data_IF_660527181949
#
_entry.id   IF_660527181949
#
_cell.length_a   1.000
_cell.length_b   1.000
_cell.length_c   1.000
_cell.angle_alpha   90.00
_cell.angle_beta   90.00
_cell.angle_gamma   90.00
#
_symmetry.space_group_name_H-M   'P 1'
#
loop_
_entity.id
_entity.type
_entity.pdbx_description
1 polymer ?
#
# COMPACT_ATOMS: atom_id res chain seq x y z
N UNK A 1 19.41 19.78 38.94
CA UNK A 1 18.95 18.53 37.97
C UNK A 1 20.04 18.59 37.01
N UNK A 2 21.14 17.76 36.31
CA UNK A 2 21.94 17.77 35.88
C UNK A 2 21.54 17.73 34.44
N UNK A 3 21.88 18.87 33.77
CA UNK A 3 21.63 18.87 31.75
C UNK A 3 22.32 17.35 31.64
N UNK A 4 21.08 16.60 31.09
CA UNK A 4 21.92 15.40 30.20
C UNK A 4 22.97 15.80 28.98
N UNK A 5 23.85 15.82 29.04
CA UNK A 5 24.85 15.81 27.97
C UNK A 5 24.46 14.93 26.67
N UNK A 6 23.87 15.84 26.07
CA UNK A 6 23.42 14.92 24.54
C UNK A 6 24.66 14.81 23.69
N UNK A 7 25.08 13.82 23.67
CA UNK A 7 26.81 13.04 23.00
C UNK A 7 25.99 12.14 21.14
N UNK A 8 26.31 12.58 20.99
CA UNK A 8 26.57 12.17 19.22
C UNK A 8 26.81 10.91 19.14
N UNK A 9 26.93 9.70 18.46
CA UNK A 9 27.80 8.62 18.23
C UNK A 9 28.48 9.44 17.16
N UNK A 10 29.54 8.83 17.12
CA UNK A 10 30.35 9.31 15.47
C UNK A 10 29.49 9.16 14.03
N UNK A 11 28.74 8.33 14.19
CA UNK A 11 28.17 8.02 12.91
C UNK A 11 26.69 9.16 12.78
N UNK A 12 25.98 9.60 13.74
CA UNK A 12 25.21 10.79 14.01
C UNK A 12 25.96 11.93 13.70
N UNK A 13 27.07 12.22 14.51
CA UNK A 13 27.72 13.22 13.95
C UNK A 13 28.34 13.30 12.41
N UNK A 14 28.69 12.30 11.86
CA UNK A 14 29.03 11.99 10.50
C UNK A 14 27.61 12.51 9.64
N UNK A 15 26.72 12.00 10.15
CA UNK A 15 25.08 11.91 9.33
C UNK A 15 24.87 14.18 9.59
N UNK A 16 24.72 14.29 10.95
CA UNK A 16 24.44 15.56 11.34
C UNK A 16 24.98 16.49 10.03
N UNK A 17 26.61 16.26 9.84
CA UNK A 17 27.87 17.38 9.43
C UNK A 17 27.30 17.40 7.87
N UNK A 18 26.65 16.20 7.50
CA UNK A 18 26.71 16.13 6.23
C UNK A 18 25.17 16.53 5.10
N UNK A 19 25.43 17.72 5.06
CA UNK A 19 24.03 18.61 4.65
C UNK A 19 23.79 17.73 3.25
N UNK A 20 24.52 16.95 2.62
CA UNK A 20 24.24 16.54 1.31
C UNK A 20 23.53 14.97 1.47
N UNK A 21 23.41 14.75 2.23
CA UNK A 21 22.59 13.20 2.89
C UNK A 21 21.19 13.47 2.57
N UNK A 22 20.53 14.88 3.40
CA UNK A 22 19.38 15.58 3.74
C UNK A 22 18.85 16.10 1.92
N UNK A 23 19.61 16.76 1.47
CA UNK A 23 19.71 16.96 -0.10
C UNK A 23 19.19 16.00 -1.23
N UNK A 24 20.02 14.91 -0.69
CA UNK A 24 19.89 13.85 -1.59
C UNK A 24 18.37 12.96 -1.46
N UNK A 25 18.02 12.91 -0.21
CA UNK A 25 17.30 12.27 0.38
C UNK A 25 15.47 13.40 -0.15
N UNK A 26 15.81 14.45 -0.18
CA UNK A 26 14.52 15.39 -0.39
C UNK A 26 14.64 15.07 -2.26
N UNK A 27 15.67 14.70 -2.64
CA UNK A 27 15.53 14.72 -4.25
C UNK A 27 15.24 13.23 -4.37
N UNK A 28 15.08 12.40 -3.97
CA UNK A 28 14.74 11.18 -4.14
C UNK A 28 13.55 11.02 -4.05
N UNK A 29 12.87 11.67 -2.76
CA UNK A 29 11.56 12.12 -2.30
C UNK A 29 10.40 12.58 -3.53
N UNK A 30 11.30 13.72 -3.94
CA UNK A 30 10.89 14.73 -5.59
C UNK A 30 10.56 13.55 -6.18
N UNK A 31 11.38 12.59 -6.84
CA UNK A 31 11.38 11.47 -7.71
C UNK A 31 10.14 10.97 -7.38
N UNK A 32 9.88 10.10 -6.06
CA UNK A 32 8.86 9.33 -5.86
C UNK A 32 7.45 10.33 -6.01
N UNK A 33 7.64 10.96 -5.86
CA UNK A 33 6.36 12.33 -6.17
C UNK A 33 5.90 11.91 -7.19
N UNK A 34 6.69 12.09 -8.89
CA UNK A 34 6.54 12.52 -10.05
C UNK A 34 6.42 11.41 -10.35
N UNK A 35 6.71 9.98 -9.70
CA UNK A 35 6.01 8.63 -10.67
C UNK A 35 4.93 8.55 -9.86
N UNK A 36 4.37 9.16 -8.59
CA UNK A 36 2.86 8.91 -7.96
C UNK A 36 2.14 9.94 -8.86
N UNK A 37 2.69 10.86 -9.24
CA UNK A 37 1.44 11.99 -10.23
C UNK A 37 1.48 11.22 -11.37
N UNK A 38 2.53 10.90 -12.11
CA UNK A 38 1.90 9.75 -13.54
C UNK A 38 1.10 8.50 -13.10
N UNK A 39 1.26 7.75 -11.93
CA UNK A 39 0.78 6.58 -11.94
C UNK A 39 -0.82 7.10 -11.36
N UNK A 40 -0.87 8.22 -10.52
CA UNK A 40 -2.18 9.04 -10.39
C UNK A 40 -3.04 9.15 -11.55
N UNK A 41 -2.58 9.87 -12.40
CA UNK A 41 -2.80 9.98 -13.58
C UNK A 41 -3.49 8.50 -14.90
N UNK A 42 -2.54 7.77 -14.95
CA UNK A 42 -2.73 6.15 -15.57
C UNK A 42 -3.48 5.66 -14.65
N UNK A 43 -4.04 5.90 -13.60
CA UNK A 43 -4.70 4.63 -12.79
C UNK A 43 -6.41 5.67 -12.61
N UNK A 44 -6.37 7.12 -13.04
CA UNK A 44 -7.41 7.42 -13.41
C UNK A 44 -8.25 7.28 -15.07
N UNK A 45 -7.62 6.93 -15.48
CA UNK A 45 -7.68 6.45 -17.12
C UNK A 45 -7.82 5.54 -17.25
N UNK A 46 -8.33 4.83 -16.43
CA UNK A 46 -8.38 3.21 -16.20
C UNK A 46 -10.20 3.15 -16.09
N UNK A 47 -11.07 2.92 -16.38
CA UNK A 47 -12.13 2.28 -15.92
C UNK A 47 -12.21 1.03 -15.20
N UNK A 48 -13.17 1.11 -14.04
CA UNK A 48 -14.09 0.91 -13.14
C UNK A 48 -15.30 0.23 -13.77
N UNK A 49 -15.56 -1.13 -13.89
CA UNK A 49 -16.75 -1.16 -14.29
C UNK A 49 -17.77 -1.54 -13.39
N UNK A 50 -17.46 -2.09 -11.84
CA UNK A 50 -18.21 -2.29 -11.17
C UNK A 50 -17.85 -1.73 -9.48
N UNK A 51 -17.29 -0.39 -9.89
CA UNK A 51 -16.77 0.29 -8.33
C UNK A 51 -17.76 1.07 -8.60
N UNK A 52 -18.34 2.01 -7.97
CA UNK A 52 -19.52 3.41 -7.57
C UNK A 52 -18.60 4.22 -8.01
N UNK A 53 -19.58 5.16 -8.59
CA UNK A 53 -18.81 6.76 -9.27
C UNK A 53 -18.70 7.31 -7.85
N UNK A 54 -18.94 7.51 -6.65
CA UNK A 54 -18.70 7.46 -5.44
C UNK A 54 -17.39 7.41 -5.36
N UNK A 55 -16.90 6.51 -5.30
CA UNK A 55 -15.62 5.88 -4.84
C UNK A 55 -14.99 6.57 -6.13
N UNK A 56 -14.82 6.45 -7.47
CA UNK A 56 -13.78 6.61 -8.43
C UNK A 56 -13.58 7.56 -8.91
N UNK A 57 -15.07 8.90 -8.25
CA UNK A 57 -15.28 10.29 -8.81
C UNK A 57 -13.96 11.12 -7.74
N UNK A 58 -13.62 10.31 -6.62
CA UNK A 58 -12.86 10.92 -5.70
C UNK A 58 -11.61 11.38 -6.51
N UNK A 59 -11.12 12.40 -6.18
CA UNK A 59 -9.57 13.05 -6.92
C UNK A 59 -8.71 11.92 -6.18
N UNK A 60 -7.47 11.14 -6.98
CA UNK A 60 -6.14 10.76 -6.68
C UNK A 60 -5.76 11.80 -5.27
N UNK A 61 -4.95 11.27 -4.09
CA UNK A 61 -4.25 11.99 -2.92
C UNK A 61 -2.74 11.31 -3.07
N UNK A 62 -1.98 12.23 -3.18
CA UNK A 62 -0.89 12.14 -2.60
C UNK A 62 -0.26 12.38 -1.12
N UNK A 63 0.08 11.91 -0.58
CA UNK A 63 0.39 11.85 0.78
C UNK A 63 2.13 11.56 0.84
N UNK A 64 2.89 12.23 2.17
CA UNK A 64 4.14 12.07 2.30
C UNK A 64 4.19 11.96 4.04
N UNK A 65 5.07 11.32 5.04
CA UNK A 65 5.30 11.48 6.08
C UNK A 65 6.95 10.86 5.96
N UNK A 66 7.52 11.19 7.83
CA UNK A 66 8.51 11.00 7.96
C UNK A 66 8.83 10.14 9.52
N UNK A 67 7.60 9.06 9.33
CA UNK A 67 7.30 8.28 10.71
C UNK A 67 6.80 6.89 10.80
N UNK A 68 6.62 6.62 9.47
CA UNK A 68 6.05 4.88 8.97
C UNK A 68 7.02 4.68 9.85
N UNK A 69 7.24 3.54 11.25
CA UNK A 69 8.23 3.20 11.75
C UNK A 69 9.49 3.63 12.32
N UNK A 70 9.90 4.78 11.94
CA UNK A 70 10.37 6.02 12.07
C UNK A 70 11.36 6.60 10.77
N UNK A 71 10.35 5.85 9.73
CA UNK A 71 11.26 6.26 8.16
C UNK A 71 10.43 6.92 7.59
N UNK A 72 11.00 7.73 6.50
CA UNK A 72 10.34 8.79 5.36
C UNK A 72 9.10 7.65 4.66
N UNK A 73 8.04 7.84 3.95
CA UNK A 73 6.95 7.61 3.23
C UNK A 73 6.37 8.78 2.39
N UNK A 74 6.50 8.02 1.05
CA UNK A 74 4.91 8.61 0.03
C UNK A 74 4.10 7.39 -0.06
N UNK A 75 2.54 7.98 0.03
CA UNK A 75 1.70 7.01 -0.21
C UNK A 75 0.14 8.09 -1.50
N UNK A 76 0.07 7.11 -2.50
CA UNK A 76 -0.62 7.34 -3.18
C UNK A 76 -2.01 6.65 -3.10
N UNK A 77 -2.84 7.30 -2.70
CA UNK A 77 -4.46 6.39 -2.73
C UNK A 77 -5.37 7.25 -3.97
N UNK A 78 -5.95 6.09 -4.75
CA UNK A 78 -6.99 5.99 -5.89
C UNK A 78 -7.03 4.86 -6.00
N UNK A 79 -8.19 4.55 -6.42
CA UNK A 79 -9.25 5.23 -5.78
C UNK A 79 -9.81 5.27 -4.81
N UNK A 80 -10.04 6.23 -3.86
CA UNK A 80 -9.96 6.27 -2.55
C UNK A 80 -11.64 6.92 -1.79
N UNK A 81 -12.20 6.25 -0.77
CA UNK A 81 -13.32 6.55 -0.14
C UNK A 81 -12.53 5.65 1.36
N UNK A 82 -13.03 6.61 2.19
CA UNK A 82 -12.51 6.61 3.78
C UNK A 82 -13.77 7.01 4.24
N UNK A 83 -14.57 6.39 4.98
CA UNK A 83 -15.34 6.61 6.63
C UNK A 83 -14.93 5.90 7.62
N UNK A 84 -15.29 6.04 8.72
CA UNK A 84 -15.47 5.25 9.93
C UNK A 84 -15.76 4.07 9.40
N UNK A 85 -17.14 3.55 8.96
CA UNK A 85 -17.84 2.33 8.46
C UNK A 85 -17.34 1.74 7.11
N UNK A 86 -16.84 2.90 6.41
CA UNK A 86 -16.53 2.11 4.93
C UNK A 86 -15.57 2.59 4.30
N UNK A 87 -14.53 1.14 3.86
CA UNK A 87 -12.82 2.12 3.16
C UNK A 87 -13.27 0.85 1.84
N UNK A 88 -13.01 1.81 0.83
CA UNK A 88 -12.45 1.56 -0.18
C UNK A 88 -11.08 2.29 -0.67
N UNK A 89 -9.99 1.60 -0.88
CA UNK A 89 -8.84 2.09 -1.38
C UNK A 89 -8.24 1.46 -2.31
N UNK A 90 -7.24 1.49 -3.32
CA UNK A 90 -6.13 1.12 -3.78
C UNK A 90 -5.01 2.14 -3.25
N UNK A 91 -4.41 1.68 -2.47
CA UNK A 91 -3.20 2.36 -2.39
C UNK A 91 -1.81 2.19 -2.73
N UNK A 92 -0.78 2.88 -2.95
CA UNK A 92 0.36 3.03 -3.75
C UNK A 92 1.51 3.34 -2.41
N UNK A 93 2.26 2.58 -2.33
CA UNK A 93 3.27 3.13 -0.86
C UNK A 93 4.65 2.60 -1.92
N UNK A 94 5.40 4.09 -1.49
CA UNK A 94 7.18 3.88 -1.22
C UNK A 94 7.13 4.08 0.11
N UNK A 95 8.33 3.20 0.69
CA UNK A 95 8.31 3.16 2.49
C UNK A 95 10.26 2.80 2.41
N UNK A 96 10.53 4.42 2.71
CA UNK A 96 12.29 4.25 2.36
C UNK A 96 12.96 3.23 3.39
N UNK A 97 14.15 2.68 2.14
CA UNK A 97 14.74 1.38 2.23
C UNK A 97 14.61 0.45 2.52
N UNK A 98 13.02 0.53 2.47
CA UNK A 98 12.23 -0.80 2.21
C UNK A 98 12.01 -1.90 0.94
N UNK A 99 10.59 -0.82 0.41
CA UNK A 99 9.63 -1.33 -1.06
C UNK A 99 9.23 -0.13 -1.01
N UNK A 100 8.39 -0.81 -2.52
CA UNK A 100 7.32 -0.39 -3.00
C UNK A 100 6.19 -1.17 -2.31
N UNK A 101 4.76 -1.00 -2.57
CA UNK A 101 3.52 -1.67 -2.20
C UNK A 101 2.50 -0.73 -2.86
N UNK A 102 2.01 -1.94 -3.13
CA UNK A 102 0.31 -2.06 -3.80
C UNK A 102 -0.88 -2.13 -2.94
N UNK A 103 -1.88 -1.65 -2.28
CA UNK A 103 -2.72 -2.81 -1.94
C UNK A 103 -4.33 -2.35 -1.74
N UNK A 104 -4.52 -3.19 -2.00
CA UNK A 104 -6.34 -3.29 -2.15
C UNK A 104 -6.89 -2.99 -0.62
N UNK A 105 -7.62 -2.41 0.20
CA UNK A 105 -8.27 -2.13 1.67
C UNK A 105 -9.80 -2.13 1.28
N UNK A 106 -10.55 -3.03 1.77
CA UNK A 106 -12.04 -3.19 2.16
C UNK A 106 -12.65 -2.90 3.47
N UNK A 107 -13.13 -2.38 3.82
CA UNK A 107 -13.95 -2.33 5.03
C UNK A 107 -15.37 -1.97 4.76
N UNK A 108 -16.00 -2.59 5.45
CA UNK A 108 -17.90 -2.13 5.86
C UNK A 108 -18.23 -2.87 4.48
N UNK A 109 -19.26 -2.40 4.13
CA UNK A 109 -20.37 -2.50 2.44
C UNK A 109 -19.28 -2.92 1.50
N UNK A 110 -18.37 -2.14 0.96
CA UNK A 110 -17.22 -2.52 -0.14
C UNK A 110 -16.93 -3.83 0.28
N UNK A 111 -16.70 -4.22 1.11
CA UNK A 111 -15.76 -5.85 1.84
C UNK A 111 -16.94 -6.66 1.52
N UNK A 112 -18.15 -6.81 2.68
CA UNK A 112 -19.61 -7.44 1.98
C UNK A 112 -19.36 -7.61 0.55
N UNK A 113 -20.00 -6.53 -0.54
CA UNK A 113 -19.87 -6.54 -1.69
C UNK A 113 -19.00 -7.32 -2.71
N UNK A 114 -17.74 -7.43 -2.59
CA UNK A 114 -16.23 -7.52 -3.25
C UNK A 114 -15.70 -8.77 -2.89
N UNK A 115 -15.79 -9.60 -1.49
CA UNK A 115 -15.34 -10.33 -0.77
C UNK A 115 -15.45 -11.73 -1.71
N UNK A 116 -16.32 -12.14 -2.12
CA UNK A 116 -16.40 -13.07 -3.05
C UNK A 116 -15.77 -13.25 -4.32
N UNK A 117 -16.01 -12.01 -4.67
CA UNK A 117 -15.32 -11.67 -5.91
C UNK A 117 -13.54 -12.21 -5.71
N UNK A 118 -13.09 -11.88 -4.68
CA UNK A 118 -11.72 -11.80 -4.82
C UNK A 118 -11.40 -12.98 -4.17
N UNK A 119 -12.12 -13.59 -3.42
CA UNK A 119 -12.81 -15.87 -3.07
C UNK A 119 -12.49 -16.39 -4.23
N UNK A 120 -13.44 -15.90 -5.24
CA UNK A 120 -13.71 -16.42 -6.28
C UNK A 120 -12.74 -16.79 -7.58
N UNK A 121 -12.00 -17.89 -7.54
CA UNK A 121 -11.24 -17.90 -8.97
C UNK A 121 -9.98 -17.57 -8.95
N UNK A 122 -9.40 -17.76 -10.32
CA UNK A 122 -7.47 -16.88 -10.41
C UNK A 122 -8.13 -15.61 -10.69
N UNK A 123 -8.87 -14.86 -10.22
CA UNK A 123 -8.71 -13.47 -10.63
C UNK A 123 -7.69 -12.55 -10.16
N UNK A 124 -6.65 -12.92 -9.36
CA UNK A 124 -5.07 -12.02 -9.07
C UNK A 124 -4.24 -12.87 -10.04
N UNK A 125 -3.77 -12.81 -10.90
CA UNK A 125 -2.38 -13.49 -11.56
C UNK A 125 -1.39 -13.39 -10.36
N UNK A 126 -0.40 -14.50 -10.00
CA UNK A 126 0.36 -14.50 -9.58
C UNK A 126 0.22 -14.80 -7.51
N UNK A 127 -0.97 -15.17 -7.42
CA UNK A 127 -1.98 -15.40 -6.13
C UNK A 127 -0.47 -15.71 -4.61
N UNK A 128 0.66 -16.47 -5.51
CA UNK A 128 1.90 -16.62 -4.25
C UNK A 128 2.36 -15.32 -4.25
N UNK A 129 2.27 -14.88 -4.61
CA UNK A 129 3.15 -13.56 -4.55
C UNK A 129 2.26 -12.08 -4.07
N UNK A 130 0.57 -12.41 -3.43
CA UNK A 130 0.02 -11.45 -2.84
C UNK A 130 0.06 -12.08 -1.35
N UNK A 131 0.23 -10.90 -0.54
CA UNK A 131 -0.63 -11.32 0.71
C UNK A 131 -1.67 -10.34 0.91
N UNK A 132 -2.31 -11.47 1.93
CA UNK A 132 -3.92 -11.06 2.62
C UNK A 132 -3.76 -10.95 4.36
N UNK A 133 -4.33 -9.80 4.22
CA UNK A 133 -4.19 -9.31 5.70
C UNK A 133 -6.02 -9.63 6.34
N UNK A 134 -6.47 -9.82 7.42
CA UNK A 134 -7.88 -9.88 7.76
C UNK A 134 -8.23 -10.01 9.15
N UNK A 135 -6.79 -9.12 9.69
CA UNK A 135 -7.19 -9.20 11.92
C UNK A 135 -5.84 -8.00 11.37
N UNK A 136 -5.42 -7.78 12.97
CA UNK A 136 -4.07 -6.82 13.55
C UNK A 136 -4.51 -5.17 12.76
N UNK A 137 -3.87 -4.60 12.97
CA UNK A 137 -4.02 -3.20 12.39
C UNK A 137 -4.10 -2.75 11.13
N UNK A 138 -5.13 -2.81 10.75
CA UNK A 138 -5.87 -2.28 9.39
C UNK A 138 -5.13 -0.77 8.85
N UNK A 139 -3.56 -0.58 9.57
CA UNK A 139 -2.81 0.71 9.35
C UNK A 139 -1.66 0.55 9.03
N UNK A 140 -1.05 -1.09 9.11
CA UNK A 140 0.10 -1.21 8.92
C UNK A 140 0.65 -1.46 7.42
N UNK A 141 1.31 -1.58 6.74
CA UNK A 141 1.90 -1.40 5.69
C UNK A 141 3.04 -2.32 5.08
N UNK A 142 2.89 -3.43 5.99
CA UNK A 142 4.13 -4.08 5.63
C UNK A 142 3.93 -5.58 6.05
N UNK A 143 4.05 -6.85 5.72
CA UNK A 143 4.02 -7.75 6.17
C UNK A 143 4.60 -8.50 7.23
N UNK A 144 4.42 -8.78 8.44
CA UNK A 144 4.19 -9.69 9.30
C UNK A 144 3.79 -10.68 9.82
N UNK A 145 4.78 -11.84 10.48
CA UNK A 145 3.98 -13.33 10.85
C UNK A 145 2.72 -13.66 11.39
N UNK A 146 2.77 -12.53 11.86
CA UNK A 146 1.03 -12.65 12.77
C UNK A 146 0.09 -11.93 11.63
N UNK A 147 0.09 -11.20 10.68
CA UNK A 147 -1.32 -11.19 10.38
C UNK A 147 -1.37 -10.36 9.02
N UNK A 148 -0.55 -11.38 8.44
CA UNK A 148 -0.31 -11.04 6.95
C UNK A 148 0.04 -12.91 6.51
N UNK A 149 -0.68 -13.28 5.56
CA UNK A 149 -0.61 -15.03 4.88
C UNK A 149 -0.49 -14.39 3.64
N UNK A 150 0.00 -15.71 2.67
CA UNK A 150 -0.31 -15.73 1.26
C UNK A 150 -1.81 -15.71 0.62
N UNK A 151 -1.90 -15.21 -0.35
CA UNK A 151 -3.33 -15.22 -0.73
C UNK A 151 -3.71 -16.02 -1.40
N UNK A 152 -2.78 -17.09 -2.12
CA UNK A 152 -2.30 -18.57 -2.63
C UNK A 152 -3.14 -19.58 -1.34
N UNK A 153 -3.47 -19.04 0.10
CA UNK A 153 -3.59 -19.87 0.87
C UNK A 153 -4.95 -20.04 1.19
N UNK A 154 -5.79 -18.93 0.39
CA UNK A 154 -7.53 -18.82 0.97
C UNK A 154 -8.08 -19.31 -0.21
N UNK A 155 -7.92 -20.97 -0.42
CA UNK A 155 -8.59 -21.57 -1.40
C UNK A 155 -9.92 -22.26 -0.68
N UNK A 156 -9.87 -22.87 0.49
CA UNK A 156 -10.18 -23.90 1.09
C UNK A 156 -11.98 -23.11 1.75
N UNK A 157 -12.92 -24.00 1.60
CA UNK A 157 -14.27 -23.09 2.86
C UNK A 157 -13.91 -22.64 4.15
N UNK A 158 -13.17 -22.60 4.63
CA UNK A 158 -13.04 -22.73 6.12
C UNK A 158 -11.91 -21.50 5.73
N UNK A 159 -11.11 -20.93 5.25
CA UNK A 159 -10.51 -19.43 4.60
C UNK A 159 -11.71 -18.32 3.97
N UNK A 160 -12.57 -18.58 3.36
CA UNK A 160 -13.43 -18.13 3.07
C UNK A 160 -14.54 -17.57 4.10
N UNK A 161 -14.99 -18.30 4.66
CA UNK A 161 -15.79 -18.22 5.95
C UNK A 161 -14.39 -17.16 6.48
N UNK A 162 -13.80 -16.99 6.81
CA UNK A 162 -12.56 -16.41 7.51
C UNK A 162 -12.51 -14.74 7.01
N UNK A 163 -12.71 -14.97 5.95
CA UNK A 163 -12.74 -13.57 5.23
C UNK A 163 -13.62 -13.12 5.36
N UNK A 164 -15.00 -13.77 4.79
CA UNK A 164 -16.43 -13.27 5.27
C UNK A 164 -16.41 -12.80 7.01
N UNK A 165 -16.28 -13.33 8.05
CA UNK A 165 -16.02 -12.77 9.42
C UNK A 165 -15.20 -11.56 9.85
N UNK A 166 -14.44 -11.55 8.92
CA UNK A 166 -13.23 -10.39 9.19
C UNK A 166 -13.68 -8.95 8.86
N UNK A 167 -13.09 -8.22 9.70
CA UNK A 167 -13.61 -6.50 9.74
C UNK A 167 -13.11 -5.79 8.78
N UNK A 168 -12.01 -6.30 8.15
CA UNK A 168 -11.65 -5.60 6.98
C UNK A 168 -10.88 -6.72 6.27
N UNK A 169 -10.69 -6.22 4.76
CA UNK A 169 -9.61 -7.01 4.18
C UNK A 169 -8.40 -6.54 3.12
N UNK A 170 -7.19 -6.75 3.13
CA UNK A 170 -6.15 -5.82 2.87
C UNK A 170 -5.62 -7.32 2.14
N UNK A 171 -5.68 -7.02 0.50
CA UNK A 171 -4.66 -7.56 -0.40
C UNK A 171 -3.56 -6.93 -0.77
N UNK A 172 -2.62 -6.82 -0.61
CA UNK A 172 -1.16 -5.93 -0.95
C UNK A 172 0.17 -7.42 -1.70
N UNK A 173 0.77 -6.30 -2.42
CA UNK A 173 1.80 -6.72 -3.55
C UNK A 173 2.89 -5.90 -3.22
N UNK A 174 4.26 -5.99 -2.88
CA UNK A 174 5.48 -5.78 -2.27
C UNK A 174 6.65 -5.99 -3.83
N UNK A 175 7.36 -4.79 -3.76
CA UNK A 175 8.05 -4.43 -4.84
C UNK A 175 9.73 -4.16 -4.17
N UNK A 176 10.72 -4.83 -4.47
CA UNK A 176 11.84 -4.71 -3.69
C UNK A 176 12.46 -3.34 -4.37
N UNK A 177 13.23 -2.26 -2.95
CA UNK A 177 13.45 -1.40 -3.45
C UNK A 177 14.49 -1.57 -4.58
N UNK A 178 14.93 -2.14 -4.54
CA UNK A 178 16.44 -2.41 -5.57
C UNK A 178 16.01 -2.79 -6.83
N UNK A 179 14.32 -2.72 -7.15
CA UNK A 179 13.44 -2.71 -8.56
C UNK A 179 13.03 -1.53 -8.76
N UNK A 180 13.79 -0.43 -8.67
CA UNK A 180 13.36 0.94 -8.52
C UNK A 180 13.17 1.73 -9.90
N UNK A 181 13.69 1.02 -10.78
CA UNK A 181 13.57 1.49 -12.14
C UNK A 181 12.23 0.66 -13.03
N UNK A 182 12.05 -0.51 -12.37
CA UNK A 182 10.67 -1.71 -12.61
C UNK A 182 9.52 -0.87 -11.77
N UNK A 183 9.41 -0.14 -11.11
CA UNK A 183 8.58 0.17 -9.77
C UNK A 183 7.41 0.41 -10.88
N UNK A 184 7.44 1.72 -11.53
CA UNK A 184 6.37 2.39 -12.21
C UNK A 184 5.48 1.24 -12.88
N UNK A 185 6.17 0.62 -13.73
CA UNK A 185 5.10 -0.55 -14.60
C UNK A 185 4.78 -1.33 -14.11
N UNK A 186 5.59 -1.92 -12.96
CA UNK A 186 4.92 -3.17 -12.37
C UNK A 186 3.48 -2.72 -11.31
N UNK A 187 3.98 -1.48 -10.86
CA UNK A 187 2.74 -0.60 -9.83
C UNK A 187 1.01 -0.81 -11.32
N UNK A 188 1.44 -0.41 -11.89
CA UNK A 188 0.57 -0.21 -13.16
C UNK A 188 0.25 -2.05 -13.15
N UNK A 189 0.70 -2.87 -13.27
CA UNK A 189 0.35 -3.88 -13.79
C UNK A 189 -0.53 -4.21 -12.65
N UNK A 190 -0.01 -4.42 -11.24
CA UNK A 190 -0.77 -4.63 -10.23
C UNK A 190 -1.84 -4.16 -10.33
N UNK A 191 -1.90 -2.91 -10.09
CA UNK A 191 -3.51 -2.05 -10.75
C UNK A 191 -4.29 -2.73 -10.96
N UNK A 192 -4.16 -2.80 -12.51
CA UNK A 192 -4.83 -3.09 -13.56
C UNK A 192 -5.35 -4.90 -13.26
N UNK A 193 -4.21 -5.45 -12.50
CA UNK A 193 -4.64 -6.97 -12.01
C UNK A 193 -6.12 -6.66 -10.69
N UNK A 194 -5.61 -5.40 -9.69
CA UNK A 194 -6.77 -5.53 -8.61
C UNK A 194 -7.75 -5.18 -9.43
N UNK A 195 -7.93 -4.21 -10.25
CA UNK A 195 -9.06 -3.54 -11.14
C UNK A 195 -9.95 -4.75 -11.64
N UNK A 196 -8.87 -5.62 -12.42
CA UNK A 196 -9.35 -7.18 -12.79
C UNK A 196 -9.88 -7.55 -12.15
N UNK A 197 -9.87 -7.99 -10.67
CA UNK A 197 -9.98 -9.30 -9.40
C UNK A 197 -11.60 -8.18 -9.28
N UNK A 198 -11.84 -7.00 -9.21
CA UNK A 198 -12.99 -6.70 -9.14
C UNK A 198 -14.07 -6.58 -9.80
N UNK A 199 -13.99 -6.76 -10.84
CA UNK A 199 -14.90 -7.05 -11.98
C UNK A 199 -15.01 -6.67 -13.26
#
# INVERSE_FOLDING_TARGET
MNPAKIQFSEDELQLVSNANFILTKNRIIQKVYGLFGTLASDYRDRRFNNISSQVTGIAPKISRGEQYGGLPYVMLDYPRYFTKEDIFAIRTMFWWGNHFSITLHLKGSFKSQLEDKITEGDRFPDREKWHIQLSGDEWQHHPTADSHSLLADFRSKEEKENIKKSGFLKISYYIPINEWNNAGKELQEKFDSINKALG
#
